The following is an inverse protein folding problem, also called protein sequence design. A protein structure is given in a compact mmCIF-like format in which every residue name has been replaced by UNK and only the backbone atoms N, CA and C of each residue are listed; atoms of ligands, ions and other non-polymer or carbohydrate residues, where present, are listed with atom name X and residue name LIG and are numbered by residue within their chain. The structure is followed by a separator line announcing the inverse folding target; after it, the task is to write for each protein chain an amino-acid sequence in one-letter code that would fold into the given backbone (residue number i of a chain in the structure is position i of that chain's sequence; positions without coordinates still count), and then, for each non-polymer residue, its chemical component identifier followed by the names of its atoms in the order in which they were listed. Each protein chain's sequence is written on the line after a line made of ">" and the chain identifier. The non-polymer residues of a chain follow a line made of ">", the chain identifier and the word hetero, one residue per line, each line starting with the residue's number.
data_IF_223587888792
#
_entry.id   IF_223587888792
#
_cell.length_a   1.000
_cell.length_b   1.000
_cell.length_c   1.000
_cell.angle_alpha   90.00
_cell.angle_beta   90.00
_cell.angle_gamma   90.00
#
_symmetry.space_group_name_H-M   'P 1'
#
loop_
_entity.id
_entity.type
_entity.pdbx_description
1 polymer ?
#
# COMPACT_ATOMS: atom_id res chain seq x y z
N UNK A 1 -16.22 36.12 -2.81
CA UNK A 1 -16.38 34.38 -1.64
C UNK A 1 -16.81 33.21 -2.18
N UNK A 2 -15.65 32.54 -2.73
CA UNK A 2 -15.91 31.16 -3.26
C UNK A 2 -15.73 29.85 -2.04
N UNK A 3 -17.08 29.64 -2.06
CA UNK A 3 -17.25 28.29 -1.11
C UNK A 3 -16.57 27.34 -1.99
N UNK A 4 -15.58 26.80 -1.74
CA UNK A 4 -15.22 26.05 -2.18
C UNK A 4 -15.73 24.48 -1.25
N UNK A 5 -16.32 24.25 -1.74
CA UNK A 5 -17.01 22.83 -1.25
C UNK A 5 -15.97 21.85 -1.02
N UNK A 6 -15.83 21.76 0.36
CA UNK A 6 -14.78 20.49 0.75
C UNK A 6 -15.33 19.28 0.59
N UNK A 7 -14.72 18.75 -0.76
CA UNK A 7 -15.41 17.33 -0.99
C UNK A 7 -15.05 16.58 0.12
N UNK A 8 -16.30 15.60 0.74
CA UNK A 8 -16.26 14.79 1.95
C UNK A 8 -15.14 13.35 1.33
N UNK A 9 -14.04 13.10 1.95
CA UNK A 9 -13.51 11.91 1.09
C UNK A 9 -14.16 10.69 1.23
N UNK A 10 -14.21 9.96 0.12
CA UNK A 10 -14.72 8.34 0.06
C UNK A 10 -13.73 7.10 0.88
N UNK A 11 -14.45 6.64 1.88
CA UNK A 11 -13.92 5.87 2.15
C UNK A 11 -14.51 4.34 1.60
N UNK A 12 -13.44 3.00 1.78
CA UNK A 12 -13.83 1.92 1.46
C UNK A 12 -12.69 0.97 2.27
N UNK A 13 -13.29 -0.04 2.55
CA UNK A 13 -13.06 -1.43 3.04
C UNK A 13 -12.88 -1.03 4.93
N UNK A 14 -12.02 -0.90 5.30
CA UNK A 14 -11.00 -1.05 6.86
C UNK A 14 -10.28 0.14 7.32
N UNK A 15 -10.61 0.72 6.36
CA UNK A 15 -9.82 2.03 6.66
C UNK A 15 -9.88 3.23 7.92
N UNK A 16 -8.74 3.26 8.76
CA UNK A 16 -8.52 3.92 9.97
C UNK A 16 -8.08 5.47 9.32
N UNK A 17 -9.44 6.21 10.18
CA UNK A 17 -9.27 7.28 10.05
C UNK A 17 -8.64 7.96 10.67
N UNK A 18 -8.68 7.47 12.24
CA UNK A 18 -7.72 8.48 13.10
C UNK A 18 -6.94 7.60 13.35
N UNK A 19 -5.49 7.03 13.13
CA UNK A 19 -4.64 6.43 13.51
C UNK A 19 -4.16 6.18 15.50
N UNK A 20 -4.44 4.76 16.01
CA UNK A 20 -3.99 5.14 17.57
C UNK A 20 -2.82 5.72 17.59
N UNK A 21 -2.47 6.47 18.96
CA UNK A 21 -0.84 6.76 18.98
C UNK A 21 -0.06 5.87 18.80
N UNK A 22 1.01 5.50 17.82
CA UNK A 22 2.21 4.88 17.78
C UNK A 22 3.31 4.98 18.65
N UNK A 23 4.14 4.30 19.27
CA UNK A 23 5.00 4.46 19.68
C UNK A 23 6.34 4.52 18.65
N UNK A 24 6.04 4.40 17.24
CA UNK A 24 6.85 4.14 16.33
C UNK A 24 6.56 4.38 15.38
N UNK A 25 6.96 5.17 13.89
CA UNK A 25 6.39 5.45 13.13
C UNK A 25 7.58 6.12 11.82
N UNK A 26 7.47 5.52 10.60
CA UNK A 26 8.54 5.86 9.87
C UNK A 26 7.87 6.86 8.53
N UNK A 27 8.38 7.58 7.71
CA UNK A 27 7.43 8.57 6.94
C UNK A 27 8.72 8.19 5.59
N UNK A 28 8.48 8.01 4.51
CA UNK A 28 9.10 7.72 3.22
C UNK A 28 8.40 8.63 2.27
N UNK A 29 9.21 9.85 2.02
CA UNK A 29 8.27 10.57 0.72
C UNK A 29 9.15 10.96 0.09
N UNK A 30 8.60 10.50 -1.24
CA UNK A 30 9.57 11.41 -2.67
C UNK A 30 8.98 12.12 -3.98
N UNK A 31 9.33 12.99 -4.54
CA UNK A 31 8.84 13.28 -5.57
C UNK A 31 8.59 12.34 -6.88
N UNK A 32 7.34 12.26 -7.61
CA UNK A 32 7.00 11.22 -8.85
C UNK A 32 8.02 11.74 -9.89
N UNK A 33 8.27 13.14 -9.92
CA UNK A 33 9.11 13.09 -11.71
C UNK A 33 10.45 13.32 -11.09
N UNK A 34 11.08 13.18 -9.49
CA UNK A 34 12.32 13.38 -9.33
C UNK A 34 13.38 12.67 -10.46
N UNK A 35 13.06 11.38 -10.41
CA UNK A 35 13.97 9.83 -11.25
C UNK A 35 13.74 9.41 -12.32
N UNK A 36 14.30 9.51 -12.76
CA UNK A 36 13.92 8.15 -14.75
C UNK A 36 12.77 6.71 -13.85
N UNK A 37 11.69 6.83 -14.20
CA UNK A 37 10.61 5.05 -13.64
C UNK A 37 11.78 3.74 -13.49
N UNK A 38 12.61 3.61 -14.40
CA UNK A 38 13.55 2.92 -14.71
C UNK A 38 14.53 2.59 -13.23
N UNK A 39 15.03 4.01 -13.00
CA UNK A 39 15.42 4.22 -11.81
C UNK A 39 14.86 3.35 -10.56
N UNK A 40 13.86 4.04 -10.23
CA UNK A 40 12.63 4.01 -8.90
C UNK A 40 12.30 2.69 -8.83
N UNK A 41 12.38 1.79 -9.74
CA UNK A 41 12.03 0.28 -9.86
C UNK A 41 12.89 -0.39 -8.53
N UNK A 42 14.54 -0.31 -8.75
CA UNK A 42 15.35 -0.48 -8.20
C UNK A 42 15.44 0.39 -6.33
N UNK A 43 14.83 1.41 -6.56
CA UNK A 43 15.18 2.61 -4.97
C UNK A 43 13.39 1.70 -4.33
N UNK A 44 12.28 1.18 -5.03
CA UNK A 44 11.50 0.59 -4.55
C UNK A 44 12.01 -0.34 -3.56
N UNK A 45 12.44 -1.44 -3.92
CA UNK A 45 13.14 -2.63 -3.49
C UNK A 45 14.04 -1.92 -2.26
N UNK A 46 14.72 -0.95 -2.52
CA UNK A 46 15.86 -1.04 -1.69
C UNK A 46 15.02 -0.15 -0.39
N UNK A 47 13.40 0.68 -0.57
CA UNK A 47 13.16 1.41 0.16
C UNK A 47 12.12 0.37 1.33
N UNK A 48 11.80 -0.28 0.36
CA UNK A 48 10.95 -1.80 1.32
C UNK A 48 11.70 -2.72 2.03
N UNK A 49 12.90 -3.34 1.69
CA UNK A 49 14.41 -3.35 2.36
C UNK A 49 14.60 -3.00 3.69
N UNK A 50 14.88 -1.37 3.32
CA UNK A 50 14.94 -0.20 4.63
C UNK A 50 14.25 -0.51 5.56
N UNK A 51 12.64 -0.22 5.09
CA UNK A 51 11.83 -0.46 6.27
C UNK A 51 11.70 -1.59 6.63
N UNK A 52 12.05 -2.91 6.21
CA UNK A 52 11.34 -4.02 6.67
C UNK A 52 12.67 -4.19 7.76
N UNK A 53 13.85 -3.88 7.05
CA UNK A 53 15.26 -3.89 8.37
C UNK A 53 15.38 -2.99 9.87
N UNK A 54 14.33 -1.94 9.17
CA UNK A 54 14.19 -1.01 10.60
C UNK A 54 13.44 -1.51 11.57
N UNK A 55 11.71 -1.92 10.85
CA UNK A 55 10.66 -2.50 11.78
C UNK A 55 11.41 -3.70 12.63
N UNK A 56 11.95 -4.67 11.72
CA UNK A 56 12.75 -6.15 12.45
C UNK A 56 13.76 -5.99 13.75
N UNK A 57 14.07 -4.29 13.92
CA UNK A 57 14.87 -4.12 15.17
C UNK A 57 13.49 -4.13 16.31
N UNK A 58 12.60 -3.61 16.32
CA UNK A 58 12.05 -3.91 17.39
C UNK A 58 11.12 -5.18 17.90
N UNK A 59 11.86 -6.17 16.83
CA UNK A 59 11.08 -7.43 17.18
C UNK A 59 12.39 -8.71 17.59
N UNK A 60 13.19 -7.79 17.93
CA UNK A 60 14.71 -8.63 18.53
C UNK A 60 14.09 -9.30 20.12
N UNK A 61 14.31 -10.32 19.74
CA UNK A 61 14.32 -11.43 21.02
C UNK A 61 15.56 -11.54 22.12
N UNK A 62 15.64 -11.64 23.22
CA UNK A 62 16.51 -12.02 23.92
C UNK A 62 17.17 -13.80 23.09
N UNK A 63 19.00 -13.70 23.01
CA UNK A 63 19.03 -14.55 22.10
C UNK A 63 18.83 -15.92 22.32
N UNK A 64 18.07 -16.95 22.70
CA UNK A 64 18.09 -17.90 23.38
C UNK A 64 16.52 -18.79 22.65
N UNK A 65 15.20 -17.81 22.02
CA UNK A 65 14.64 -18.21 21.29
C UNK A 65 14.00 -18.32 19.80
N UNK A 66 14.37 -19.74 19.77
CA UNK A 66 14.35 -20.47 18.16
C UNK A 66 13.10 -19.39 17.27
N UNK A 67 11.86 -19.80 18.55
CA UNK A 67 10.49 -19.49 17.73
C UNK A 67 10.74 -17.75 17.83
N UNK A 68 10.99 -16.92 18.31
CA UNK A 68 11.39 -15.01 18.04
C UNK A 68 12.27 -14.81 17.34
N UNK A 69 12.67 -15.84 16.76
CA UNK A 69 13.79 -15.94 15.43
C UNK A 69 12.90 -15.89 13.75
N UNK A 70 12.10 -17.39 14.24
CA UNK A 70 11.09 -17.72 12.64
C UNK A 70 10.19 -16.52 12.78
N UNK A 71 9.16 -15.80 13.79
CA UNK A 71 8.37 -14.66 13.88
C UNK A 71 8.94 -13.27 13.12
N UNK A 72 10.43 -12.65 13.65
CA UNK A 72 11.36 -12.10 13.06
C UNK A 72 11.24 -11.73 11.62
N UNK A 73 11.70 -13.29 11.18
CA UNK A 73 12.00 -13.38 9.68
C UNK A 73 10.25 -12.88 8.74
N UNK A 74 9.44 -13.75 9.45
CA UNK A 74 8.21 -13.86 8.97
C UNK A 74 7.86 -12.18 8.69
N UNK A 75 7.89 -11.69 10.15
CA UNK A 75 7.32 -10.20 9.77
C UNK A 75 7.98 -9.07 9.29
N UNK A 76 9.48 -9.84 9.19
CA UNK A 76 10.67 -8.68 8.05
C UNK A 76 9.92 -9.22 6.58
N UNK A 77 10.05 -10.49 6.08
CA UNK A 77 9.42 -10.57 4.98
C UNK A 77 8.02 -9.80 4.45
N UNK A 78 7.08 -9.77 5.58
CA UNK A 78 5.81 -9.53 5.08
C UNK A 78 5.72 -8.15 5.01
N UNK A 79 6.76 -7.07 5.73
CA UNK A 79 6.77 -6.15 5.78
C UNK A 79 7.75 -5.88 4.20
N UNK A 80 8.62 -5.94 3.92
CA UNK A 80 9.49 -5.72 2.74
C UNK A 80 8.11 -6.05 1.37
N UNK A 81 7.38 -7.03 1.74
CA UNK A 81 6.59 -7.67 0.44
C UNK A 81 5.75 -6.63 0.27
N UNK A 82 5.01 -5.85 1.74
CA UNK A 82 3.60 -4.95 1.27
C UNK A 82 4.22 -3.53 1.00
N UNK A 83 5.46 -2.70 1.68
CA UNK A 83 6.02 -2.17 1.51
C UNK A 83 6.33 -1.90 -0.31
N UNK A 84 6.97 -3.09 -0.65
CA UNK A 84 7.51 -2.84 -2.18
C UNK A 84 5.88 -3.28 -2.89
N UNK A 85 5.43 -4.00 -2.82
CA UNK A 85 3.46 -3.70 -3.42
C UNK A 85 3.26 -2.24 -3.18
N UNK A 86 3.17 -1.76 -2.05
CA UNK A 86 2.41 -0.86 -2.35
C UNK A 86 3.22 0.38 -2.89
N UNK A 87 4.59 0.54 -2.99
CA UNK A 87 5.37 1.59 -3.49
C UNK A 87 5.41 1.18 -5.15
N UNK A 88 5.29 -0.60 -5.83
CA UNK A 88 4.98 -0.40 -7.69
C UNK A 88 3.74 0.32 -7.59
N UNK A 89 2.81 -0.19 -6.80
CA UNK A 89 1.53 0.30 -7.40
C UNK A 89 1.02 1.98 -7.63
N UNK A 90 1.72 2.51 -6.30
CA UNK A 90 1.72 4.12 -6.68
C UNK A 90 2.55 4.59 -7.75
N UNK A 91 3.34 3.69 -8.41
CA UNK A 91 4.70 4.23 -9.54
C UNK A 91 4.30 4.07 -10.54
N UNK A 92 3.21 2.66 -10.37
CA UNK A 92 2.21 2.51 -11.73
C UNK A 92 0.96 3.21 -12.04
N UNK A 93 0.49 3.52 -11.24
CA UNK A 93 -1.33 4.29 -11.35
C UNK A 93 -1.21 5.57 -10.58
N UNK A 94 0.06 5.69 -10.54
CA UNK A 94 0.17 7.36 -9.70
C UNK A 94 0.53 8.14 -11.32
N UNK A 95 0.26 9.57 -11.23
CA UNK A 95 1.01 10.70 -11.92
C UNK A 95 2.11 10.85 -12.19
N UNK A 96 2.71 10.50 -12.97
CA UNK A 96 4.44 10.67 -13.15
C UNK A 96 4.86 12.14 -12.95
N UNK A 97 4.17 12.97 -13.64
CA UNK A 97 4.77 14.36 -13.57
C UNK A 97 3.81 15.09 -12.15
N UNK A 98 3.14 14.57 -11.37
CA UNK A 98 2.49 15.49 -10.21
C UNK A 98 3.55 15.94 -9.35
N UNK A 99 2.69 17.16 -8.69
CA UNK A 99 3.45 17.80 -7.90
C UNK A 99 3.49 17.05 -6.27
N UNK A 100 2.21 16.40 -6.36
CA UNK A 100 2.05 15.99 -5.12
C UNK A 100 2.82 14.82 -4.95
N UNK A 101 3.54 14.93 -3.72
CA UNK A 101 4.08 13.57 -3.51
C UNK A 101 4.11 12.01 -3.17
N UNK A 102 4.70 10.64 -3.42
CA UNK A 102 4.36 9.77 -3.26
C UNK A 102 5.04 9.79 -1.59
N UNK A 103 3.96 9.15 -0.72
CA UNK A 103 4.44 8.89 0.62
C UNK A 103 3.93 7.72 1.20
N UNK A 104 4.40 6.70 2.06
CA UNK A 104 4.41 5.82 2.71
C UNK A 104 4.91 6.23 4.13
N UNK A 105 4.17 5.41 4.98
CA UNK A 105 4.09 5.84 6.33
C UNK A 105 4.03 4.66 6.98
N UNK A 106 4.50 4.08 7.84
CA UNK A 106 4.63 2.75 8.56
C UNK A 106 4.01 3.03 10.18
N UNK A 107 3.08 2.94 11.02
CA UNK A 107 2.94 3.17 12.17
C UNK A 107 2.74 1.47 12.41
N UNK A 108 4.10 1.05 13.79
CA UNK A 108 4.01 0.01 14.86
C UNK A 108 3.21 0.02 15.95
N UNK A 109 2.45 -0.70 15.88
CA UNK A 109 1.62 -1.22 16.98
C UNK A 109 2.16 -2.20 18.07
N UNK A 110 1.76 -2.64 19.31
CA UNK A 110 1.78 -4.25 19.97
C UNK A 110 1.57 -5.35 19.11
N UNK A 111 -0.01 -5.20 18.83
CA UNK A 111 -0.15 -6.26 17.67
C UNK A 111 -0.70 -6.14 16.49
N UNK A 112 -0.16 -4.86 15.91
CA UNK A 112 -0.46 -3.84 14.80
C UNK A 112 0.77 -3.16 13.50
N UNK A 113 0.69 -3.77 12.67
CA UNK A 113 1.95 -3.41 11.57
C UNK A 113 0.52 -2.12 10.54
N UNK A 114 0.76 -0.89 10.74
CA UNK A 114 -0.67 -0.37 9.48
C UNK A 114 0.47 0.74 8.71
N UNK A 115 0.65 0.08 7.72
CA UNK A 115 0.94 1.01 6.33
C UNK A 115 0.07 1.90 5.98
N UNK A 116 0.19 2.77 5.15
CA UNK A 116 -0.21 3.97 4.60
C UNK A 116 0.47 4.53 3.10
N UNK A 117 0.05 4.23 2.60
CA UNK A 117 0.42 4.50 0.88
C UNK A 117 -0.19 5.70 0.52
N UNK A 118 0.26 6.79 0.29
CA UNK A 118 -0.33 8.26 -0.14
C UNK A 118 -0.12 8.32 -1.73
N UNK A 119 -0.58 8.48 -2.96
CA UNK A 119 -0.02 9.24 -4.51
C UNK A 119 -1.53 9.62 -5.08
N UNK A 120 -1.15 10.70 -5.95
CA UNK A 120 -1.86 11.18 -7.03
C UNK A 120 -2.28 10.00 -7.63
N UNK A 121 -3.44 10.00 -8.58
CA UNK A 121 -4.04 9.26 -9.53
C UNK A 121 -4.89 10.31 -10.43
N UNK A 122 -4.92 10.15 -11.68
CA UNK A 122 -5.68 11.16 -12.16
C UNK A 122 -7.21 10.16 -12.13
N UNK A 123 -8.18 11.51 -12.41
CA UNK A 123 -9.49 11.60 -12.00
C UNK A 123 -10.43 10.71 -12.32
N UNK A 124 -10.05 10.12 -13.66
CA UNK A 124 -10.69 9.95 -14.63
C UNK A 124 -10.59 8.20 -14.17
N UNK A 125 -9.69 7.75 -14.40
CA UNK A 125 -9.26 6.59 -13.66
C UNK A 125 -9.65 6.00 -12.31
N UNK A 126 -9.94 6.80 -11.28
CA UNK A 126 -10.81 6.87 -9.36
C UNK A 126 -11.64 5.88 -9.76
N UNK A 127 -12.82 6.27 -10.75
CA UNK A 127 -13.77 5.08 -10.58
C UNK A 127 -13.50 3.94 -11.04
N UNK A 128 -12.36 3.60 -12.23
CA UNK A 128 -12.30 2.41 -12.28
C UNK A 128 -11.45 1.09 -11.20
N UNK A 129 -11.05 2.25 -10.69
CA UNK A 129 -10.57 1.94 -9.33
C UNK A 129 -11.16 1.97 -7.89
N UNK A 130 -11.95 2.32 -8.17
CA UNK A 130 -13.27 2.19 -7.08
C UNK A 130 -14.34 0.94 -7.22
N UNK A 131 -13.89 0.43 -8.82
CA UNK A 131 -14.99 -0.51 -8.53
C UNK A 131 -14.12 -1.32 -8.58
N UNK A 132 -13.08 -1.64 -8.81
CA UNK A 132 -11.83 -2.87 -8.68
C UNK A 132 -11.72 -3.03 -7.44
N UNK A 133 -12.08 -1.67 -6.35
CA UNK A 133 -11.71 -2.02 -4.34
C UNK A 133 -13.54 -2.99 -4.47
N UNK A 134 -14.47 -2.37 -4.99
CA UNK A 134 -15.84 -2.91 -4.64
C UNK A 134 -15.63 -4.68 -5.13
N UNK A 135 -15.23 -5.11 -6.23
CA UNK A 135 -14.78 -6.52 -6.47
C UNK A 135 -14.25 -6.89 -5.28
N UNK A 136 -12.55 -6.25 -5.16
CA UNK A 136 -12.02 -7.32 -3.75
C UNK A 136 -13.00 -7.07 -2.36
N UNK A 137 -13.69 -6.44 -2.24
CA UNK A 137 -14.44 -5.76 -0.88
C UNK A 137 -15.93 -7.28 -1.04
N UNK A 138 -16.21 -7.46 -1.82
CA UNK A 138 -17.35 -8.26 -2.32
C UNK A 138 -17.05 -9.68 -2.53
N UNK A 139 -15.97 -10.00 -2.93
CA UNK A 139 -15.32 -11.32 -3.19
C UNK A 139 -14.75 -12.33 -2.13
N UNK A 140 -14.74 -13.28 -2.03
CA UNK A 140 -13.83 -14.38 -1.34
C UNK A 140 -12.48 -13.65 -1.37
N UNK A 141 -10.92 -13.81 -1.02
CA UNK A 141 -10.41 -13.29 -1.69
C UNK A 141 -9.26 -14.35 -2.00
N UNK A 142 -10.13 -15.47 -1.59
CA UNK A 142 -9.02 -17.03 -2.38
C UNK A 142 -9.88 -17.40 -3.29
N UNK A 143 -11.06 -17.02 -3.60
CA UNK A 143 -11.79 -17.55 -5.02
C UNK A 143 -10.95 -16.28 -5.85
N UNK A 144 -11.06 -15.36 -5.66
CA UNK A 144 -10.45 -14.22 -6.18
C UNK A 144 -9.04 -14.44 -6.70
N UNK A 145 -8.41 -14.87 -5.80
CA UNK A 145 -6.98 -14.99 -6.11
C UNK A 145 -6.74 -16.35 -7.14
N UNK A 146 -7.12 -16.97 -6.85
CA UNK A 146 -7.70 -18.29 -7.96
C UNK A 146 -7.56 -18.47 -9.06
N UNK A 147 -8.96 -17.13 -9.54
CA UNK A 147 -9.42 -16.36 -10.85
C UNK A 147 -8.29 -16.00 -11.46
N UNK A 148 -7.78 -15.18 -10.69
CA UNK A 148 -6.40 -13.94 -11.21
C UNK A 148 -5.29 -14.98 -11.57
N UNK A 149 -5.15 -15.95 -11.22
CA UNK A 149 -4.24 -16.98 -11.58
C UNK A 149 -4.00 -17.51 -12.68
N UNK A 150 -5.74 -18.16 -12.77
CA UNK A 150 -6.25 -18.84 -14.02
C UNK A 150 -6.19 -17.74 -15.19
N UNK A 151 -6.70 -16.74 -14.99
CA UNK A 151 -6.48 -15.23 -15.79
C UNK A 151 -5.00 -15.35 -16.18
N UNK A 152 -3.98 -15.13 -15.84
CA UNK A 152 -2.76 -14.44 -16.07
C UNK A 152 -2.27 -16.06 -16.94
N UNK A 153 -2.65 -16.68 -16.24
CA UNK A 153 -1.57 -18.41 -17.11
C UNK A 153 -2.26 -18.61 -18.68
N UNK A 154 -3.57 -17.47 -19.11
CA UNK A 154 -4.22 -17.45 -19.88
C UNK A 154 -3.07 -16.48 -20.79
N UNK A 155 -3.35 -15.22 -21.03
CA UNK A 155 -2.78 -14.36 -21.17
C UNK A 155 -0.98 -14.07 -20.67
N UNK A 156 -0.57 -14.55 -22.33
CA UNK A 156 1.29 -14.59 -22.35
C UNK A 156 1.68 -13.45 -22.30
N UNK A 157 0.69 -12.23 -22.56
CA UNK A 157 2.15 -10.94 -22.54
C UNK A 157 1.27 -10.33 -21.21
N UNK A 158 0.81 -10.97 -20.31
CA UNK A 158 0.05 -9.68 -19.06
C UNK A 158 1.28 -9.03 -18.14
N UNK A 159 1.60 -7.59 -18.48
CA UNK A 159 2.76 -7.03 -17.92
C UNK A 159 1.91 -6.83 -16.16
N UNK A 160 0.90 -6.97 -16.03
CA UNK A 160 0.42 -7.12 -14.52
C UNK A 160 -0.13 -8.10 -13.74
N UNK A 161 0.76 -8.84 -12.73
CA UNK A 161 -0.07 -10.41 -12.22
C UNK A 161 -1.08 -9.66 -11.64
N UNK A 162 -1.62 -8.15 -11.09
CA UNK A 162 -2.62 -7.99 -10.31
C UNK A 162 -2.95 -9.12 -9.07
N UNK A 163 -1.87 -10.08 -8.61
CA UNK A 163 -1.99 -10.25 -7.54
C UNK A 163 -1.79 -10.31 -5.69
N UNK A 164 -0.91 -8.56 -5.83
CA UNK A 164 -0.28 -8.31 -4.90
C UNK A 164 -1.36 -7.82 -4.11
N UNK A 165 -2.32 -7.15 -3.84
CA UNK A 165 -3.46 -6.75 -3.02
C UNK A 165 -4.06 -8.43 -2.58
N UNK A 166 -4.56 -9.27 -3.32
CA UNK A 166 -5.01 -10.43 -3.27
C UNK A 166 -3.49 -11.28 -2.48
N UNK A 167 -2.83 -11.63 -2.60
CA UNK A 167 -1.69 -12.04 -1.68
C UNK A 167 -1.69 -11.63 -0.35
N UNK A 168 -1.84 -9.81 -0.23
CA UNK A 168 -1.69 -9.50 1.05
C UNK A 168 -3.09 -10.11 1.93
N UNK A 169 -4.20 -9.95 1.24
CA UNK A 169 -5.97 -10.48 1.85
C UNK A 169 -5.45 -11.75 2.10
N UNK A 170 -4.97 -13.22 1.18
CA UNK A 170 -4.96 -14.52 1.73
C UNK A 170 -3.91 -15.16 1.85
N UNK A 171 -2.38 -14.55 1.83
CA UNK A 171 -1.31 -15.38 2.47
C UNK A 171 -1.11 -14.45 3.84
N UNK A 172 -1.06 -13.59 4.27
CA UNK A 172 -0.91 -12.37 5.32
C UNK A 172 -2.25 -11.99 5.54
N UNK A 173 -3.15 -12.78 5.58
CA UNK A 173 -4.53 -12.00 6.06
C UNK A 173 -4.41 -10.73 6.84
N UNK A 174 -4.01 -9.94 5.85
CA UNK A 174 -4.10 -8.05 5.92
C UNK A 174 -5.18 -7.65 5.70
N UNK A 175 -5.48 -6.41 6.54
CA UNK A 175 -6.90 -5.58 6.00
C UNK A 175 -6.58 -5.05 5.36
N UNK A 176 -7.39 -4.33 4.51
CA UNK A 176 -7.48 -3.09 3.51
C UNK A 176 -8.33 -2.35 3.81
N UNK A 177 -7.97 -0.95 3.38
CA UNK A 177 -8.77 0.51 3.44
C UNK A 177 -8.30 0.96 2.34
N UNK A 178 -9.36 1.91 1.75
CA UNK A 178 -8.78 3.35 0.64
C UNK A 178 -9.71 4.40 1.26
N UNK A 179 -9.29 5.73 1.18
CA UNK A 179 -9.21 7.07 1.12
C UNK A 179 -9.12 7.72 -0.13
N UNK A 180 -10.06 8.29 -1.05
CA UNK A 180 -9.89 9.35 -1.80
C UNK A 180 -10.19 10.31 -1.47
N UNK A 181 -9.39 11.16 -2.05
CA UNK A 181 -9.81 12.70 -1.56
C UNK A 181 -9.39 14.24 -2.85
N UNK A 182 -9.79 14.70 -2.93
CA UNK A 182 -10.30 16.25 -3.96
C UNK A 182 -8.96 16.75 -3.68
N UNK A 183 -7.77 16.51 -4.83
CA UNK A 183 -6.74 17.46 -4.38
C UNK A 183 -6.89 19.33 -4.85
N UNK A 184 -7.19 20.36 -4.26
CA UNK A 184 -7.69 21.57 -3.81
C UNK A 184 -7.20 22.48 -5.19
N UNK A 185 -6.22 22.29 -5.31
CA UNK A 185 -4.82 22.88 -6.40
C UNK A 185 -5.47 22.31 -7.81
N UNK A 186 -5.70 20.96 -8.04
CA UNK A 186 -5.48 20.32 -8.99
C UNK A 186 -6.81 19.20 -9.62
N UNK A 187 -7.80 19.90 -10.44
CA UNK A 187 -8.68 19.48 -10.70
C UNK A 187 -9.12 18.11 -12.02
N UNK A 188 -7.91 17.82 -12.17
CA UNK A 188 -7.74 16.53 -12.95
C UNK A 188 -7.28 15.27 -12.20
N UNK A 189 -6.42 15.10 -10.85
CA UNK A 189 -6.18 14.59 -9.89
C UNK A 189 -7.34 14.31 -9.09
N UNK A 190 -6.91 13.38 -8.29
CA UNK A 190 -7.15 12.35 -6.72
C UNK A 190 -5.97 12.42 -5.64
N UNK A 191 -5.99 12.41 -4.79
CA UNK A 191 -5.38 11.92 -4.18
C UNK A 191 -5.63 10.31 -3.22
N UNK A 192 -4.81 9.15 -3.33
CA UNK A 192 -5.51 8.28 -2.70
C UNK A 192 -4.44 7.64 -1.90
N UNK A 193 -4.98 7.34 -0.94
CA UNK A 193 -4.29 6.83 0.87
C UNK A 193 -4.96 4.99 0.48
N UNK A 194 -4.04 4.31 -0.13
CA UNK A 194 -4.38 2.98 0.45
C UNK A 194 -3.55 2.39 1.84
N UNK A 195 -4.51 1.96 2.34
CA UNK A 195 -4.32 1.47 4.00
C UNK A 195 -3.99 -0.38 3.91
N UNK A 196 -3.23 -0.39 4.91
CA UNK A 196 -2.78 -2.12 5.01
C UNK A 196 -2.77 -2.59 6.12
N UNK A 197 -3.33 -3.17 6.81
CA UNK A 197 -3.11 -3.79 8.72
C UNK A 197 -2.60 -4.89 8.44
N UNK A 198 -1.71 -5.15 9.35
CA UNK A 198 -0.75 -6.50 8.72
C UNK A 198 -1.10 -6.84 10.55
N UNK A 199 -1.56 -7.55 11.36
CA UNK A 199 -1.24 -8.57 12.67
C UNK A 199 -0.02 -9.20 12.49
N UNK A 200 0.70 -9.03 13.76
CA UNK A 200 2.00 -9.61 14.49
C UNK A 200 2.07 -10.40 15.39
#
# INVERSE_FOLDING_TARGET
>A
MNNSKIAVPRIWGDFIQNLPPSQEYLILSFSPGSIPLRQRWRNNCLSADFLADYLSTFFLSDEHQQVECDKQAEVKSAVSYIANELLENAMKYGVEMSPFPISIQIHLNPDLIIFQLTNSIQSDSSYKFQQHIRTILNGDPSELYIAQLEKNALEEDCEESGLGILTMLNDYGAKLGWKFESLPQQSTEMAVTTMVQLKI
#
